data_IF_469238799103
#
_entry.id   IF_469238799103
#
_cell.length_a   1.000
_cell.length_b   1.000
_cell.length_c   1.000
_cell.angle_alpha   90.00
_cell.angle_beta   90.00
_cell.angle_gamma   90.00
#
_symmetry.space_group_name_H-M   'P 1'
#
loop_
_entity.id
_entity.type
_entity.pdbx_description
1 polymer ?
#
# COMPACT_ATOMS: atom_id res chain seq x y z
N UNK A 1 -1.71 -23.34 -0.94
CA UNK A 1 -0.07 -22.76 -1.15
C UNK A 1 0.16 -23.64 -1.80
N UNK A 2 0.75 -22.74 -3.16
CA UNK A 2 1.70 -23.74 -4.08
C UNK A 2 2.65 -24.09 -3.37
N UNK A 3 2.60 -25.67 -3.49
CA UNK A 3 3.91 -26.13 -2.88
C UNK A 3 4.89 -26.03 -4.01
N UNK A 4 6.63 -25.78 -3.96
CA UNK A 4 7.10 -25.74 -4.86
C UNK A 4 7.56 -27.44 -5.35
N UNK A 5 7.84 -27.35 -6.55
CA UNK A 5 8.22 -28.25 -7.27
C UNK A 5 9.69 -28.67 -6.88
N UNK A 6 9.86 -30.30 -7.34
CA UNK A 6 11.53 -30.76 -6.73
C UNK A 6 12.55 -30.25 -7.86
N UNK A 7 12.10 -29.17 -8.71
CA UNK A 7 13.11 -28.75 -10.06
C UNK A 7 13.13 -27.57 -9.34
N UNK A 8 12.33 -26.72 -8.82
CA UNK A 8 12.84 -25.34 -8.11
C UNK A 8 13.56 -25.47 -6.78
N UNK A 9 13.39 -26.74 -6.27
CA UNK A 9 14.01 -26.64 -4.80
C UNK A 9 15.90 -27.09 -5.87
N UNK A 10 15.89 -27.46 -6.52
CA UNK A 10 17.23 -27.84 -7.27
C UNK A 10 17.53 -26.89 -7.46
N UNK A 11 16.98 -26.25 -8.20
CA UNK A 11 17.49 -24.62 -8.75
C UNK A 11 17.73 -23.65 -7.70
N UNK A 12 17.37 -23.72 -6.64
CA UNK A 12 17.52 -23.20 -4.93
C UNK A 12 18.72 -23.16 -4.70
N UNK A 13 19.13 -24.92 -5.01
CA UNK A 13 20.32 -25.35 -3.87
C UNK A 13 21.64 -25.02 -5.06
N UNK A 14 21.11 -24.91 -6.32
CA UNK A 14 22.35 -24.75 -7.76
C UNK A 14 22.56 -23.40 -6.81
N UNK A 15 21.50 -22.52 -7.31
CA UNK A 15 21.91 -20.76 -7.37
C UNK A 15 22.45 -20.37 -5.66
N UNK A 16 22.50 -21.19 -4.59
CA UNK A 16 22.75 -20.70 -3.41
C UNK A 16 24.56 -20.98 -3.47
N UNK A 17 24.51 -22.47 -4.27
CA UNK A 17 26.14 -22.74 -4.16
C UNK A 17 26.77 -21.96 -5.15
N UNK A 18 26.01 -21.57 -6.46
CA UNK A 18 27.08 -20.67 -7.67
C UNK A 18 27.06 -19.12 -6.39
N UNK A 19 25.95 -18.53 -5.99
CA UNK A 19 26.28 -17.00 -5.03
C UNK A 19 27.45 -17.57 -4.33
N UNK A 20 27.55 -18.85 -3.19
CA UNK A 20 28.82 -18.23 -2.61
C UNK A 20 29.77 -18.75 -3.11
N UNK A 21 30.35 -19.66 -4.00
CA UNK A 21 31.28 -19.56 -4.85
C UNK A 21 31.50 -18.50 -5.61
N UNK A 22 30.70 -17.65 -6.15
CA UNK A 22 30.69 -16.21 -6.53
C UNK A 22 31.30 -15.41 -5.40
N UNK A 23 31.15 -15.22 -4.48
CA UNK A 23 31.13 -14.78 -2.80
C UNK A 23 32.71 -14.88 -2.66
N UNK A 24 32.96 -16.58 -2.34
CA UNK A 24 33.97 -16.53 -2.48
C UNK A 24 35.45 -15.85 -3.54
N UNK A 25 35.35 -16.23 -4.90
CA UNK A 25 36.05 -16.11 -5.77
C UNK A 25 36.39 -14.46 -5.91
N UNK A 26 35.07 -13.85 -5.67
CA UNK A 26 35.23 -12.05 -5.51
C UNK A 26 35.44 -11.40 -4.57
N UNK A 27 35.21 -11.44 -3.04
CA UNK A 27 35.91 -11.16 -2.40
C UNK A 27 37.63 -11.25 -2.41
N UNK A 28 37.98 -12.31 -2.66
CA UNK A 28 38.97 -12.57 -3.04
C UNK A 28 40.29 -11.75 -3.73
N UNK A 29 39.40 -10.74 -4.36
CA UNK A 29 39.44 -9.80 -5.57
C UNK A 29 39.63 -7.96 -5.12
N UNK A 30 38.82 -8.27 -3.98
CA UNK A 30 38.31 -6.87 -3.27
C UNK A 30 39.93 -6.40 -2.31
N UNK A 31 39.89 -4.64 -2.12
CA UNK A 31 41.13 -4.82 -1.18
C UNK A 31 40.69 -5.22 0.48
N UNK A 32 41.04 -5.67 1.42
CA UNK A 32 41.30 -5.91 2.53
C UNK A 32 39.87 -5.26 3.34
N UNK A 33 40.08 -3.84 3.41
CA UNK A 33 38.86 -3.00 3.60
C UNK A 33 37.50 -3.12 3.03
N UNK A 34 36.95 -4.37 2.19
CA UNK A 34 35.81 -4.14 2.00
C UNK A 34 35.53 -5.89 1.42
N UNK A 35 34.45 -6.12 2.21
CA UNK A 35 33.69 -7.19 1.86
C UNK A 35 32.12 -7.45 1.19
N UNK A 36 32.23 -8.54 0.07
CA UNK A 36 30.65 -8.76 0.04
C UNK A 36 29.91 -9.77 0.97
N UNK A 37 28.66 -9.49 1.37
CA UNK A 37 27.98 -10.45 2.45
C UNK A 37 26.92 -11.08 1.81
N UNK A 38 27.02 -12.43 2.01
CA UNK A 38 25.32 -13.21 1.55
C UNK A 38 24.39 -12.58 2.19
N UNK A 39 23.72 -11.37 1.75
CA UNK A 39 21.97 -11.38 2.84
C UNK A 39 21.10 -12.09 3.23
N UNK A 40 20.85 -13.21 1.64
CA UNK A 40 19.68 -13.92 1.98
C UNK A 40 19.49 -14.74 0.49
N UNK A 41 18.43 -15.15 -0.20
CA UNK A 41 17.44 -15.96 -0.68
C UNK A 41 15.84 -15.21 -0.87
N UNK A 42 15.70 -15.52 -1.60
CA UNK A 42 14.16 -14.72 -1.83
C UNK A 42 13.50 -15.23 -3.06
N UNK A 43 12.68 -16.20 -3.30
CA UNK A 43 11.70 -17.02 -4.26
C UNK A 43 11.84 -16.71 -5.14
N UNK A 44 10.53 -15.35 -4.69
CA UNK A 44 10.16 -14.60 -5.63
C UNK A 44 10.03 -13.05 -5.56
N UNK A 45 10.05 -12.20 -6.10
CA UNK A 45 10.09 -10.44 -5.55
C UNK A 45 9.69 -10.02 -6.94
N UNK A 46 8.94 -8.52 -6.87
CA UNK A 46 8.60 -7.47 -7.39
C UNK A 46 9.31 -6.18 -6.86
N UNK A 47 9.98 -5.82 -8.09
CA UNK A 47 10.80 -4.21 -8.22
C UNK A 47 9.69 -3.19 -9.12
N UNK A 48 9.41 -2.57 -8.31
CA UNK A 48 8.74 -1.10 -9.03
C UNK A 48 9.97 -0.24 -9.70
N UNK A 49 10.53 -0.03 -8.10
CA UNK A 49 11.56 1.12 -8.56
C UNK A 49 12.05 1.26 -7.26
N UNK A 50 13.32 2.60 -7.41
CA UNK A 50 14.68 2.08 -6.63
C UNK A 50 14.19 2.69 -5.04
N UNK A 51 13.98 1.69 -4.27
CA UNK A 51 14.36 1.33 -3.01
C UNK A 51 12.51 0.75 -2.74
N UNK A 52 12.11 0.46 -3.62
CA UNK A 52 10.75 0.40 -3.83
C UNK A 52 10.12 -1.60 -4.29
N UNK A 53 10.11 -2.45 -3.27
CA UNK A 53 10.10 -3.66 -3.54
C UNK A 53 9.64 -4.34 -2.49
N UNK A 54 9.25 -5.62 -3.14
CA UNK A 54 8.43 -6.67 -2.23
C UNK A 54 9.21 -8.16 -2.81
N UNK A 55 9.61 -8.94 -1.37
CA UNK A 55 10.22 -10.13 -1.73
C UNK A 55 9.47 -10.94 -0.57
N UNK A 56 9.20 -12.30 -1.12
CA UNK A 56 8.80 -13.53 -0.07
C UNK A 56 9.79 -14.30 0.52
N UNK A 57 9.80 -14.75 1.58
CA UNK A 57 10.13 -15.05 2.51
C UNK A 57 9.70 -16.18 3.11
N UNK A 58 9.77 -17.84 2.99
CA UNK A 58 8.84 -18.53 3.69
C UNK A 58 7.36 -18.20 4.10
N UNK A 59 6.87 -17.84 3.04
CA UNK A 59 5.65 -17.31 2.89
C UNK A 59 5.11 -15.67 3.41
N UNK A 60 6.11 -15.01 4.25
CA UNK A 60 6.06 -13.74 4.85
C UNK A 60 6.41 -13.05 3.68
N UNK A 61 5.97 -11.53 3.14
CA UNK A 61 5.75 -10.56 2.67
C UNK A 61 6.84 -9.72 3.00
N UNK A 62 8.37 -9.18 2.48
CA UNK A 62 9.15 -8.46 2.95
C UNK A 62 9.09 -7.69 1.96
N UNK A 63 8.73 -6.09 2.62
CA UNK A 63 8.25 -4.90 1.69
C UNK A 63 9.23 -3.60 2.13
N UNK A 64 10.06 -2.99 0.79
CA UNK A 64 10.48 -1.94 1.07
C UNK A 64 10.17 -0.54 0.64
N UNK A 65 9.81 0.34 0.92
CA UNK A 65 9.73 1.45 0.64
C UNK A 65 8.21 1.49 -0.28
N UNK A 66 7.01 0.64 -0.42
CA UNK A 66 6.05 0.21 -0.29
C UNK A 66 4.93 1.23 0.64
N UNK A 67 3.73 1.38 -0.26
CA UNK A 67 2.86 1.53 1.00
C UNK A 67 2.49 1.12 2.31
N UNK A 68 2.51 -0.61 2.29
CA UNK A 68 2.28 -1.78 3.12
C UNK A 68 2.93 -0.94 4.39
N UNK A 69 4.20 -0.51 3.73
CA UNK A 69 4.95 0.37 5.54
C UNK A 69 5.23 1.85 6.02
N UNK A 70 3.94 1.95 5.36
CA UNK A 70 3.56 4.05 5.16
C UNK A 70 2.88 4.08 6.10
N UNK A 71 3.41 5.09 6.85
CA UNK A 71 2.31 5.48 8.54
C UNK A 71 0.86 6.22 8.19
N UNK A 72 1.68 7.10 7.00
CA UNK A 72 0.46 7.82 6.22
C UNK A 72 -0.48 7.18 5.11
N UNK A 73 -0.75 6.02 5.39
CA UNK A 73 -1.41 5.30 4.22
C UNK A 73 -2.54 4.14 5.31
N UNK A 74 -3.47 4.26 5.26
CA UNK A 74 -5.19 3.68 5.39
C UNK A 74 -4.90 2.46 5.62
N UNK A 75 -5.28 2.13 6.98
CA UNK A 75 -5.14 0.32 6.46
C UNK A 75 -5.86 -0.35 5.55
N UNK A 76 -6.90 -0.28 4.91
CA UNK A 76 -7.55 -0.57 3.68
C UNK A 76 -6.66 -0.31 3.00
N UNK A 77 -5.76 0.85 2.11
CA UNK A 77 -4.91 0.25 0.97
C UNK A 77 -3.77 -0.35 1.21
N UNK A 78 -2.97 -0.71 2.77
CA UNK A 78 -1.99 -1.36 3.24
C UNK A 78 -2.59 -3.06 2.96
N UNK A 79 -3.52 -3.37 3.09
CA UNK A 79 -4.00 -4.75 3.37
C UNK A 79 -4.72 -5.15 1.99
N UNK A 80 -5.34 -4.26 1.35
CA UNK A 80 -5.78 -4.21 -0.16
C UNK A 80 -3.81 -4.52 -0.87
N UNK A 81 -3.15 -3.44 -0.65
CA UNK A 81 -1.55 -3.82 -1.25
C UNK A 81 -0.95 -5.58 -0.70
N UNK A 82 -0.78 -5.13 0.48
CA UNK A 82 -0.41 -6.73 0.94
C UNK A 82 -1.08 -8.12 0.20
N UNK A 83 -2.64 -8.49 0.38
CA UNK A 83 -3.75 -8.85 -0.65
C UNK A 83 -3.38 -9.41 -1.84
N UNK A 84 -2.81 -8.30 -2.17
CA UNK A 84 -2.69 -7.98 -4.31
C UNK A 84 -1.12 -8.35 -4.09
N UNK A 85 -0.43 -8.54 -3.52
CA UNK A 85 1.27 -8.94 -3.10
C UNK A 85 1.35 -10.46 -3.21
N UNK A 86 0.98 -10.66 -2.13
CA UNK A 86 0.08 -12.47 -2.13
C UNK A 86 -0.61 -13.14 -2.62
N UNK A 87 -1.56 -12.62 -3.99
CA UNK A 87 -1.74 -13.35 -4.71
C UNK A 87 -1.00 -13.36 -6.24
N UNK A 88 0.56 -12.48 -5.96
CA UNK A 88 1.06 -12.77 -6.80
C UNK A 88 2.33 -13.20 -6.68
N UNK A 89 2.78 -13.15 -5.32
CA UNK A 89 4.06 -13.57 -5.41
C UNK A 89 4.07 -14.87 -4.46
N UNK A 90 3.02 -15.02 -4.09
CA UNK A 90 2.38 -16.54 -3.30
C UNK A 90 1.75 -17.34 -4.02
N UNK A 91 0.75 -16.84 -4.87
CA UNK A 91 -0.26 -17.98 -5.98
C UNK A 91 0.38 -17.89 -7.38
N UNK A 92 1.08 -17.09 -7.63
CA UNK A 92 1.47 -16.83 -8.95
C UNK A 92 -0.07 -16.17 -9.94
N UNK A 93 -1.20 -15.39 -9.23
CA UNK A 93 -2.26 -15.58 -9.71
C UNK A 93 -2.47 -14.28 -9.72
N UNK A 94 -2.58 -13.66 -11.14
CA UNK A 94 -2.96 -12.21 -11.31
C UNK A 94 -4.21 -11.71 -11.34
N UNK A 95 -5.48 -12.88 -11.66
CA UNK A 95 -6.92 -12.93 -11.66
C UNK A 95 -7.12 -12.64 -10.03
N UNK A 96 -6.67 -13.47 -9.18
CA UNK A 96 -7.11 -13.30 -7.75
C UNK A 96 -6.96 -11.68 -7.23
N UNK A 97 -5.68 -11.61 -7.95
CA UNK A 97 -4.85 -9.86 -7.44
C UNK A 97 -6.40 -9.00 -7.62
N UNK A 98 -6.78 -8.89 -8.69
CA UNK A 98 -8.14 -8.42 -10.00
C UNK A 98 -9.80 -8.34 -8.86
N UNK A 99 -9.94 -9.55 -8.63
CA UNK A 99 -11.11 -10.02 -7.64
C UNK A 99 -10.79 -9.44 -6.46
N UNK A 100 -9.61 -9.24 -5.92
CA UNK A 100 -9.22 -8.69 -4.60
C UNK A 100 -9.93 -6.82 -4.48
N UNK A 101 -9.19 -6.67 -5.53
CA UNK A 101 -9.09 -5.03 -6.10
C UNK A 101 -11.07 -5.06 -5.89
N UNK A 102 -11.40 -5.38 -6.88
CA UNK A 102 -13.32 -5.65 -7.35
C UNK A 102 -13.67 -5.67 -6.01
N UNK A 103 -13.24 -7.12 -4.83
CA UNK A 103 -14.24 -6.89 -3.49
C UNK A 103 -14.20 -5.59 -3.16
N UNK A 104 -12.58 -4.82 -2.62
CA UNK A 104 -12.86 -4.19 -2.02
C UNK A 104 -13.26 -2.92 -2.13
N UNK A 105 -13.04 -2.39 -3.71
CA UNK A 105 -13.72 -1.12 -4.41
C UNK A 105 -15.19 -1.24 -4.00
N UNK A 106 -15.41 -1.79 -4.18
CA UNK A 106 -16.94 -2.55 -3.66
C UNK A 106 -17.55 -2.33 -2.35
N UNK A 107 -17.08 -2.67 -1.28
CA UNK A 107 -16.81 -2.97 -0.04
C UNK A 107 -16.72 -1.44 0.32
N UNK A 108 -15.73 -0.47 -0.19
CA UNK A 108 -15.39 0.78 0.27
C UNK A 108 -16.74 1.79 -0.45
N UNK A 109 -17.15 1.59 -1.44
CA UNK A 109 -18.25 2.42 -2.18
C UNK A 109 -19.66 1.82 -1.31
N UNK A 110 -20.05 1.29 -1.02
CA UNK A 110 -20.93 0.71 -0.09
C UNK A 110 -20.68 0.93 1.16
N UNK A 111 -20.11 1.68 1.66
CA UNK A 111 -20.07 2.04 3.37
C UNK A 111 -19.84 0.96 4.49
N UNK A 112 -19.04 -0.39 3.88
CA UNK A 112 -19.19 -1.35 4.43
C UNK A 112 -17.74 -1.65 5.27
N UNK A 113 -16.85 -0.68 5.46
CA UNK A 113 -15.15 -1.06 5.52
C UNK A 113 -15.34 -0.16 6.75
N UNK A 114 -14.71 -0.63 8.14
CA UNK A 114 -14.78 -0.08 9.04
C UNK A 114 -14.25 1.37 9.39
N UNK A 115 -14.86 2.24 10.15
CA UNK A 115 -13.70 3.65 10.12
C UNK A 115 -12.50 3.79 10.31
N UNK A 116 -12.07 2.71 11.82
CA UNK A 116 -11.03 2.48 11.83
C UNK A 116 -10.14 1.96 11.10
N UNK A 117 -10.22 1.49 9.91
CA UNK A 117 -9.52 0.86 8.74
C UNK A 117 -9.26 1.57 7.27
N UNK A 118 -10.07 2.98 7.68
CA UNK A 118 -9.74 4.22 6.76
C UNK A 118 -9.30 5.35 7.81
N UNK A 119 -7.85 5.17 8.72
CA UNK A 119 -7.53 5.96 9.93
C UNK A 119 -6.11 6.04 8.96
N UNK A 120 -5.70 7.38 8.58
CA UNK A 120 -4.84 7.96 8.42
C UNK A 120 -3.93 8.64 9.33
N UNK A 121 -2.77 8.16 9.82
CA UNK A 121 -1.63 8.82 10.44
C UNK A 121 -0.81 9.69 10.06
N UNK A 122 -0.77 11.05 10.68
CA UNK A 122 0.72 11.82 10.32
C UNK A 122 0.80 12.25 11.52
N UNK A 123 2.23 12.54 10.98
CA UNK A 123 3.39 13.39 12.62
C UNK A 123 3.04 14.75 12.26
N UNK A 124 3.19 15.64 13.11
CA UNK A 124 3.00 16.93 13.34
C UNK A 124 4.52 17.51 13.02
N UNK A 125 5.25 18.32 12.15
CA UNK A 125 6.73 18.42 11.96
C UNK A 125 7.24 19.63 12.36
N UNK A 126 6.61 20.85 12.59
CA UNK A 126 6.54 21.92 13.77
C UNK A 126 5.07 22.66 13.75
N UNK A 127 5.42 23.65 14.99
CA UNK A 127 3.71 24.11 15.72
C UNK A 127 3.03 24.32 14.56
N UNK A 128 1.47 24.14 14.55
CA UNK A 128 0.35 24.49 13.80
C UNK A 128 0.30 25.64 13.19
N UNK A 129 0.61 26.82 13.87
CA UNK A 129 0.78 28.23 13.22
C UNK A 129 1.66 28.88 12.07
N UNK A 130 2.96 27.86 12.55
CA UNK A 130 4.14 27.63 11.17
C UNK A 130 3.98 27.17 9.92
N UNK A 131 2.61 26.38 9.66
CA UNK A 131 2.45 25.65 8.35
C UNK A 131 1.70 26.80 7.52
N UNK A 132 2.93 26.99 6.19
CA UNK A 132 2.17 27.53 5.69
C UNK A 132 1.05 27.17 4.73
N UNK A 133 1.22 25.78 4.41
CA UNK A 133 0.06 25.32 3.73
C UNK A 133 -0.98 24.09 4.81
N UNK A 134 -2.19 24.41 4.63
CA UNK A 134 -2.93 24.20 5.49
C UNK A 134 -3.26 22.46 5.27
N UNK A 135 -2.83 21.55 5.40
CA UNK A 135 -2.95 20.31 5.14
C UNK A 135 -3.98 19.36 6.12
N UNK A 136 -4.97 18.32 5.69
CA UNK A 136 -5.74 17.52 6.66
C UNK A 136 -5.35 16.79 7.54
N UNK A 137 -3.94 17.01 8.25
CA UNK A 137 -3.49 16.52 9.74
C UNK A 137 -3.40 18.33 10.38
N UNK A 138 -3.48 18.93 9.96
CA UNK A 138 -3.20 20.19 10.46
C UNK A 138 -4.68 20.65 10.73
N UNK A 139 -5.29 20.41 9.99
CA UNK A 139 -6.62 20.79 10.26
C UNK A 139 -7.62 20.08 11.65
N UNK A 140 -7.11 18.88 11.90
CA UNK A 140 -7.99 17.58 11.88
C UNK A 140 -6.75 18.03 13.65
N UNK A 141 -5.27 18.34 13.62
CA UNK A 141 -4.91 18.50 14.84
C UNK A 141 -5.56 20.09 15.43
N UNK A 142 -5.59 20.91 14.66
CA UNK A 142 -6.06 22.18 15.28
C UNK A 142 -7.57 22.53 15.79
N UNK A 143 -8.41 20.69 15.30
CA UNK A 143 -9.70 20.83 15.89
C UNK A 143 -9.65 19.99 17.53
N UNK A 144 -8.53 19.12 17.71
CA UNK A 144 -8.11 18.50 18.90
C UNK A 144 -7.91 19.67 19.57
N UNK A 145 -6.61 20.90 19.36
CA UNK A 145 -6.04 21.93 19.90
C UNK A 145 -7.16 22.73 20.59
N UNK A 146 -8.50 23.04 19.74
CA UNK A 146 -10.16 23.49 20.17
C UNK A 146 -10.08 22.47 21.23
N UNK A 147 -10.05 21.52 21.30
CA UNK A 147 -10.57 20.36 22.41
C UNK A 147 -9.85 20.61 23.87
N UNK A 148 -8.46 21.28 23.88
CA UNK A 148 -7.76 20.99 24.98
C UNK A 148 -6.86 19.91 24.41
N UNK A 149 -6.68 19.36 23.75
CA UNK A 149 -5.40 18.54 23.63
C UNK A 149 -4.32 19.37 22.83
N UNK A 150 -2.74 19.21 24.15
CA UNK A 150 -1.89 19.89 23.84
C UNK A 150 -1.42 19.26 22.70
N UNK A 151 -1.05 19.96 21.57
CA UNK A 151 -0.59 19.53 20.07
C UNK A 151 0.97 20.14 20.12
N UNK A 152 2.08 19.14 19.74
CA UNK A 152 3.43 19.64 19.90
C UNK A 152 4.10 18.73 18.65
N UNK A 153 5.28 19.78 17.48
CA UNK A 153 6.39 18.84 17.23
C UNK A 153 6.03 17.33 17.59
N UNK A 154 5.93 16.62 16.73
CA UNK A 154 6.25 14.86 17.33
C UNK A 154 4.87 14.31 17.33
N UNK A 155 3.85 14.84 17.58
CA UNK A 155 2.55 14.35 18.28
C UNK A 155 1.98 13.67 16.24
N UNK A 156 1.14 12.62 16.88
CA UNK A 156 0.76 11.84 15.70
C UNK A 156 -0.78 11.93 15.80
N UNK A 157 -1.30 12.28 14.95
CA UNK A 157 -2.71 13.24 14.02
C UNK A 157 -3.27 11.73 13.70
N UNK A 158 -4.12 11.18 14.80
CA UNK A 158 -5.11 10.03 13.28
C UNK A 158 -6.44 11.04 13.33
N UNK A 159 -6.68 10.75 11.54
CA UNK A 159 -7.83 11.24 11.49
C UNK A 159 -8.52 10.97 10.34
N UNK A 160 -9.76 10.78 9.99
CA UNK A 160 -10.27 10.19 8.72
C UNK A 160 -10.86 11.51 7.81
N UNK A 161 -10.74 11.20 6.04
CA UNK A 161 -11.44 12.08 5.60
C UNK A 161 -13.07 11.79 5.12
N UNK A 162 -13.86 12.87 5.74
CA UNK A 162 -15.39 12.10 5.65
C UNK A 162 -16.08 13.10 4.32
N UNK A 163 -17.28 12.37 4.00
CA UNK A 163 -18.37 13.00 2.67
C UNK A 163 -18.58 14.57 3.68
N UNK A 164 -17.99 15.02 2.20
CA UNK A 164 -18.48 17.00 2.49
C UNK A 164 -18.55 17.46 1.15
N UNK A 165 -18.34 18.94 1.31
CA UNK A 165 -18.37 19.89 0.42
C UNK A 165 -16.94 20.58 0.84
N UNK A 166 -16.35 21.18 -0.31
CA UNK A 166 -15.05 21.96 -0.08
C UNK A 166 -13.62 20.87 -0.10
N UNK A 167 -12.75 21.42 0.38
CA UNK A 167 -11.53 21.26 0.13
C UNK A 167 -11.27 19.66 1.14
N UNK A 168 -10.57 18.72 0.56
CA UNK A 168 -9.96 17.76 1.58
C UNK A 168 -9.52 18.04 3.10
N UNK A 169 -8.98 19.20 3.51
CA UNK A 169 -8.25 19.30 4.08
C UNK A 169 -9.64 19.68 5.39
N UNK A 170 -10.69 20.19 4.75
CA UNK A 170 -11.42 21.05 5.96
C UNK A 170 -12.76 19.67 6.33
N UNK A 171 -12.73 18.17 5.41
CA UNK A 171 -13.14 17.54 5.21
C UNK A 171 -12.35 16.14 6.65
N UNK A 172 -11.01 16.59 6.94
CA UNK A 172 -10.49 15.94 7.89
C UNK A 172 -10.82 15.97 9.20
N UNK A 173 -11.42 14.74 9.69
CA UNK A 173 -11.99 15.03 11.23
C UNK A 173 -11.11 14.19 11.78
N UNK A 174 -11.05 14.41 13.17
CA UNK A 174 -10.14 13.74 14.24
C UNK A 174 -10.75 12.10 14.50
N UNK A 175 -10.26 10.57 14.73
CA UNK A 175 -10.80 9.60 14.39
C UNK A 175 -11.65 9.74 15.55
N UNK A 176 -11.23 10.36 17.11
CA UNK A 176 -12.26 10.30 18.34
C UNK A 176 -13.57 11.21 17.90
N UNK A 177 -13.58 11.97 17.08
CA UNK A 177 -14.64 12.33 16.44
C UNK A 177 -15.55 12.00 15.12
N UNK A 178 -15.13 10.89 14.87
CA UNK A 178 -15.63 10.13 13.50
C UNK A 178 -16.96 9.38 13.40
N UNK A 179 -17.09 8.94 14.83
CA UNK A 179 -18.42 7.91 14.91
C UNK A 179 -19.68 8.44 13.77
N UNK A 180 -19.78 10.12 14.31
CA UNK A 180 -21.06 10.47 13.85
C UNK A 180 -20.70 10.82 12.28
N UNK A 181 -19.68 10.21 11.29
CA UNK A 181 -19.49 10.76 10.01
C UNK A 181 -19.64 9.37 9.64
N UNK A 182 -19.53 9.55 8.10
CA UNK A 182 -19.18 8.92 6.88
C UNK A 182 -18.01 9.16 6.10
N UNK A 183 -17.21 8.17 6.42
CA UNK A 183 -16.03 7.88 4.81
C UNK A 183 -16.29 8.33 3.68
N UNK A 184 -15.24 9.38 3.11
CA UNK A 184 -15.83 9.71 1.77
C UNK A 184 -15.05 8.38 0.63
N UNK A 185 -15.93 7.57 -0.08
CA UNK A 185 -15.34 6.61 -0.43
C UNK A 185 -14.22 6.60 -1.44
N UNK A 186 -14.72 8.17 -2.42
CA UNK A 186 -14.29 8.78 -3.49
C UNK A 186 -12.32 9.27 -3.11
N UNK A 187 -12.38 9.79 -1.69
CA UNK A 187 -11.36 9.75 -1.32
C UNK A 187 -10.45 8.91 -1.09
N UNK A 188 -10.77 7.74 -0.39
CA UNK A 188 -9.81 6.83 -0.26
C UNK A 188 -10.34 5.75 -1.30
N UNK A 189 -10.43 5.31 -2.34
CA UNK A 189 -10.66 4.87 -3.99
C UNK A 189 -9.47 5.56 -4.85
N UNK A 190 -9.90 6.86 -4.53
CA UNK A 190 -9.17 7.62 -5.70
C UNK A 190 -7.37 8.03 -5.33
N UNK A 191 -7.41 8.45 -3.42
CA UNK A 191 -6.30 8.73 -3.29
C UNK A 191 -5.42 7.75 -2.05
N UNK A 192 -5.83 6.85 -2.01
CA UNK A 192 -5.39 5.65 -0.94
C UNK A 192 -5.15 4.23 -1.70
N UNK A 193 -6.52 3.91 -1.89
CA UNK A 193 -6.48 2.06 -2.90
C UNK A 193 -5.52 2.22 -3.73
N UNK A 194 -6.21 2.89 -5.20
CA UNK A 194 -5.57 3.06 -6.42
C UNK A 194 -4.27 3.46 -6.38
N UNK A 195 -3.79 4.66 -6.05
CA UNK A 195 -2.35 4.30 -6.02
C UNK A 195 -1.73 3.46 -5.67
N UNK A 196 -1.96 2.88 -4.70
CA UNK A 196 -1.25 1.61 -3.97
C UNK A 196 -0.90 0.72 -4.53
N UNK A 197 -2.15 -0.11 -5.50
CA UNK A 197 -2.40 -0.96 -6.11
C UNK A 197 -1.62 -0.83 -7.43
N UNK A 198 -2.02 0.16 -8.13
CA UNK A 198 -1.20 0.49 -9.27
C UNK A 198 -0.39 0.27 -9.70
N UNK A 199 0.44 0.67 -9.26
CA UNK A 199 2.21 0.50 -8.95
C UNK A 199 2.66 -0.70 -9.36
N UNK A 200 1.72 -1.74 -8.69
CA UNK A 200 1.90 -3.05 -9.02
C UNK A 200 1.55 -3.99 -9.95
N UNK A 201 0.16 -3.20 -10.49
CA UNK A 201 -0.34 -4.18 -11.51
C UNK A 201 -0.46 -3.44 -12.45
N UNK A 202 0.50 -2.27 -12.87
CA UNK A 202 0.55 -1.36 -14.17
C UNK A 202 2.08 -2.41 -14.98
N UNK A 203 2.59 -3.17 -14.13
CA UNK A 203 3.49 -4.87 -14.40
C UNK A 203 2.77 -5.42 -15.12
N UNK A 204 1.25 -5.66 -15.01
CA UNK A 204 0.61 -6.27 -15.66
C UNK A 204 -1.00 -6.53 -16.26
N UNK A 205 -0.07 -4.81 -17.44
CA UNK A 205 -1.17 -4.45 -17.97
C UNK A 205 -2.40 -3.64 -17.66
N UNK A 206 -2.59 -3.40 -15.96
CA UNK A 206 -3.67 -2.93 -15.63
C UNK A 206 -3.46 -1.60 -14.95
N UNK A 207 -3.57 -0.16 -16.07
CA UNK A 207 -3.77 0.93 -15.78
C UNK A 207 -4.72 1.36 -14.71
N UNK A 208 -4.70 2.79 -13.98
CA UNK A 208 -5.28 3.44 -12.95
C UNK A 208 -6.86 3.52 -13.20
N UNK A 209 -7.09 3.77 -14.62
CA UNK A 209 -8.11 3.68 -15.47
C UNK A 209 -9.36 2.45 -15.42
N UNK A 210 -8.39 1.28 -15.65
CA UNK A 210 -8.95 0.63 -15.91
C UNK A 210 -9.32 -0.34 -14.40
N UNK A 211 -8.18 -0.14 -13.20
CA UNK A 211 -8.55 -0.50 -11.88
C UNK A 211 -9.80 0.12 -11.53
N UNK A 212 -10.07 1.51 -11.35
CA UNK A 212 -11.38 2.36 -11.21
C UNK A 212 -12.66 0.93 -11.98
N UNK A 213 -12.27 1.50 -13.22
CA UNK A 213 -13.39 0.44 -13.92
C UNK A 213 -14.04 -0.73 -13.20
N UNK A 214 -13.08 -1.54 -12.76
CA UNK A 214 -13.25 -2.85 -12.00
C UNK A 214 -14.47 -2.69 -10.72
N UNK A 215 -14.51 -0.97 -10.01
CA UNK A 215 -15.37 -0.71 -8.92
C UNK A 215 -16.23 0.08 -9.16
N UNK A 216 -16.41 0.39 -10.80
CA UNK A 216 -17.54 0.92 -11.25
C UNK A 216 -18.58 -0.85 -11.60
N UNK A 217 -19.81 -0.59 -11.40
CA UNK A 217 -21.07 -1.94 -12.58
C UNK A 217 -20.46 -1.86 -13.32
N UNK A 218 -20.60 -3.00 -13.86
CA UNK A 218 -20.11 -3.54 -15.21
C UNK A 218 -21.22 -3.07 -15.93
N UNK A 219 -20.80 -1.88 -17.07
CA UNK A 219 -21.18 -0.99 -17.64
C UNK A 219 -22.66 -2.13 -18.06
N UNK A 220 -23.81 -1.60 -18.00
CA UNK A 220 -25.22 -2.28 -18.65
C UNK A 220 -24.86 -2.29 -20.01
N UNK A 221 -24.52 -3.07 -20.82
CA UNK A 221 -24.36 -2.99 -21.91
C UNK A 221 -25.27 -2.68 -22.32
N UNK A 222 -25.77 -1.45 -22.83
CA UNK A 222 -26.49 -0.54 -23.37
C UNK A 222 -26.95 -1.26 -24.89
N UNK A 223 -27.96 -1.90 -25.23
CA UNK A 223 -28.52 -2.72 -26.45
C UNK A 223 -27.98 -2.19 -27.29
N UNK A 224 -27.49 -0.57 -27.91
CA UNK A 224 -26.97 -0.30 -28.60
C UNK A 224 -25.28 -0.67 -29.24
N UNK A 225 -24.97 -1.66 -27.90
CA UNK A 225 -23.65 -2.37 -28.54
C UNK A 225 -23.82 -3.42 -29.59
N UNK A 226 -24.64 -4.01 -29.78
CA UNK A 226 -25.79 -5.16 -30.18
C UNK A 226 -25.95 -5.06 -31.82
N UNK A 227 -26.29 -3.54 -32.07
CA UNK A 227 -26.88 -3.36 -33.75
C UNK A 227 -26.45 -2.34 -34.05
#
# INVERSE_FOLDING_TARGET
MVTESNEQLALEKKIKSQANKFLVDFNGTLPESMELEYEGFYRRGFFVSKKRYAVVEDGAIIAKGLELVRRDWAPVAKDTQQGILLAILKDGDVDKAVEIIKKILKKVKTGTVPMKDMIIHTQITKKLDAYKQIGPHVVAAQRLEKKGMKIDKGTIIQYVVVKGKGPISQRAIPFEDAEKYEYDPDYYIDNQIIPAVSRIMESFGYTQEKIKELGEKERQKTLDSFF
#
